data_IF_205015013444
#
_entry.id   IF_205015013444
#
_cell.length_a   1.000
_cell.length_b   1.000
_cell.length_c   1.000
_cell.angle_alpha   90.00
_cell.angle_beta   90.00
_cell.angle_gamma   90.00
#
_symmetry.space_group_name_H-M   'P 1'
#
loop_
_entity.id
_entity.type
_entity.pdbx_description
1 polymer ?
#
# COMPACT_ATOMS: atom_id res chain seq x y z
N UNK A 1 -21.94 -1.30 0.23
CA UNK A 1 -21.53 -0.12 0.00
C UNK A 1 -19.99 0.59 0.28
N UNK A 2 -19.11 -0.05 1.09
CA UNK A 2 -17.68 0.01 0.61
C UNK A 2 -16.99 -0.58 -0.30
N UNK A 3 -17.31 -1.74 -0.81
CA UNK A 3 -16.63 -2.54 -1.68
C UNK A 3 -17.56 -1.57 -3.51
N UNK A 4 -18.20 -0.99 -3.42
CA UNK A 4 -18.52 -0.35 -4.72
C UNK A 4 -17.66 1.16 -4.51
N UNK A 5 -17.61 1.95 -3.39
CA UNK A 5 -16.67 3.21 -3.40
C UNK A 5 -15.15 3.10 -3.65
N UNK A 6 -14.78 1.45 -3.09
CA UNK A 6 -13.79 1.18 -3.39
C UNK A 6 -13.40 0.88 -4.56
N UNK A 7 -14.26 0.57 -5.55
CA UNK A 7 -13.62 0.05 -7.01
C UNK A 7 -14.19 1.35 -7.87
N UNK A 8 -15.18 2.15 -7.37
CA UNK A 8 -15.49 3.32 -8.12
C UNK A 8 -13.94 4.30 -7.98
N UNK A 9 -13.26 4.59 -6.63
CA UNK A 9 -12.42 5.08 -6.31
C UNK A 9 -10.86 4.75 -7.48
N UNK A 10 -10.75 3.14 -7.27
CA UNK A 10 -9.82 2.55 -8.73
C UNK A 10 -10.05 2.96 -9.50
N UNK A 11 -11.01 2.59 -10.27
CA UNK A 11 -11.43 3.46 -11.52
C UNK A 11 -11.06 5.03 -11.79
N UNK A 12 -11.36 5.68 -10.96
CA UNK A 12 -10.61 7.43 -10.74
C UNK A 12 -9.03 7.38 -10.83
N UNK A 13 -8.83 6.74 -10.05
CA UNK A 13 -6.98 6.21 -9.87
C UNK A 13 -6.63 5.99 -10.86
N UNK A 14 -6.98 5.18 -11.92
CA UNK A 14 -6.47 4.47 -13.30
C UNK A 14 -6.90 5.47 -14.58
N UNK A 15 -7.33 6.72 -14.01
CA UNK A 15 -7.70 7.73 -14.81
C UNK A 15 -6.84 8.98 -14.36
N UNK A 16 -6.12 8.13 -13.53
CA UNK A 16 -4.90 10.05 -12.58
C UNK A 16 -5.94 10.73 -11.94
N UNK A 17 -6.90 10.63 -11.74
CA UNK A 17 -8.44 11.29 -11.07
C UNK A 17 -8.14 10.93 -9.30
N UNK A 18 -6.74 11.20 -9.05
CA UNK A 18 -6.29 11.31 -7.45
C UNK A 18 -7.36 12.34 -6.44
N UNK A 19 -7.42 13.34 -7.12
CA UNK A 19 -8.36 13.71 -5.98
C UNK A 19 -10.09 13.52 -5.95
N UNK A 20 -10.44 12.84 -6.88
CA UNK A 20 -11.67 12.23 -6.79
C UNK A 20 -11.03 10.98 -6.09
N UNK A 21 -10.64 9.98 -6.18
CA UNK A 21 -9.94 8.53 -5.79
C UNK A 21 -9.94 8.58 -4.33
N UNK A 22 -9.24 9.60 -3.76
CA UNK A 22 -8.91 9.53 -2.49
C UNK A 22 -10.21 9.58 -1.47
N UNK A 23 -10.98 10.45 -1.44
CA UNK A 23 -12.56 11.14 -0.43
C UNK A 23 -12.88 9.28 -0.19
N UNK A 24 -13.20 8.85 -1.39
CA UNK A 24 -13.65 7.46 -1.65
C UNK A 24 -13.47 6.42 -1.10
N UNK A 25 -11.67 6.18 -1.13
CA UNK A 25 -10.85 5.16 -0.63
C UNK A 25 -10.78 5.22 1.37
N UNK A 26 -10.95 6.71 1.29
CA UNK A 26 -11.39 7.00 3.17
C UNK A 26 -12.37 6.82 3.73
N UNK A 27 -13.77 7.11 2.65
CA UNK A 27 -14.95 6.59 3.08
C UNK A 27 -15.18 5.46 3.14
N UNK A 28 -14.93 4.25 2.35
CA UNK A 28 -14.80 3.08 2.26
C UNK A 28 -13.51 2.15 3.23
N UNK A 29 -12.64 2.96 4.12
CA UNK A 29 -11.75 2.53 4.75
C UNK A 29 -12.67 2.68 6.03
N UNK A 30 -13.06 3.86 6.18
CA UNK A 30 -13.94 4.37 7.76
C UNK A 30 -15.07 3.15 7.47
N UNK A 31 -15.76 3.07 7.10
CA UNK A 31 -17.26 2.14 6.95
C UNK A 31 -16.96 0.83 7.31
N UNK A 32 -15.68 0.32 6.66
CA UNK A 32 -15.24 -1.24 6.82
C UNK A 32 -14.29 -1.44 8.26
N UNK A 33 -13.72 -0.35 8.53
CA UNK A 33 -13.25 -0.44 10.20
C UNK A 33 -14.66 0.06 11.07
N UNK A 34 -16.09 0.70 11.06
CA UNK A 34 -16.63 0.89 11.55
C UNK A 34 -17.75 -0.51 11.73
N UNK A 35 -17.38 -1.48 10.66
CA UNK A 35 -18.54 -2.91 10.29
C UNK A 35 -18.07 -4.13 11.03
N UNK A 36 -16.71 -4.01 10.64
CA UNK A 36 -15.72 -5.23 10.83
C UNK A 36 -14.39 -4.82 11.75
N UNK A 37 -13.96 -3.78 12.15
CA UNK A 37 -13.03 -3.27 13.47
C UNK A 37 -11.73 -3.78 12.69
N UNK A 38 -10.66 -2.47 13.53
CA UNK A 38 -9.45 -2.46 12.74
C UNK A 38 -9.07 -3.16 12.35
N UNK A 39 -8.82 -4.29 13.16
CA UNK A 39 -8.26 -5.69 12.23
C UNK A 39 -8.62 -6.78 11.37
N UNK A 40 -9.47 -6.00 10.73
CA UNK A 40 -10.19 -7.28 9.87
C UNK A 40 -9.68 -6.92 8.41
N UNK A 41 -9.10 -8.27 7.73
CA UNK A 41 -8.57 -8.19 6.30
C UNK A 41 -9.15 -7.13 5.45
N UNK A 42 -10.45 -7.14 5.48
CA UNK A 42 -11.07 -6.43 4.61
C UNK A 42 -10.54 -4.69 4.52
N UNK A 43 -10.44 -4.34 6.14
CA UNK A 43 -9.34 -2.78 6.48
C UNK A 43 -8.14 -2.87 5.95
N UNK A 44 -7.44 -3.93 6.27
CA UNK A 44 -6.18 -3.79 5.31
C UNK A 44 -5.88 -4.18 3.74
N UNK A 45 -7.17 -4.15 2.85
CA UNK A 45 -7.20 -4.24 1.89
C UNK A 45 -7.34 -2.74 1.23
N UNK A 46 -8.33 -1.88 2.36
CA UNK A 46 -8.48 -0.33 1.99
C UNK A 46 -7.29 -0.11 2.29
N UNK A 47 -6.39 -0.21 3.15
CA UNK A 47 -5.41 0.71 3.57
C UNK A 47 -4.04 0.24 2.64
N UNK A 48 -4.54 -0.95 2.03
CA UNK A 48 -3.44 -1.23 0.79
C UNK A 48 -3.69 -0.16 -0.13
N UNK A 49 -4.82 -0.30 -0.44
CA UNK A 49 -5.40 0.45 -1.66
C UNK A 49 -5.16 1.95 -2.21
N UNK A 50 -5.54 2.73 -0.48
CA UNK A 50 -5.06 3.91 -0.22
C UNK A 50 -3.91 4.61 0.06
N UNK A 51 -2.57 3.31 0.30
CA UNK A 51 -1.46 3.56 0.05
C UNK A 51 -1.10 3.51 -1.42
N UNK A 52 -1.28 2.76 -2.18
CA UNK A 52 -1.22 2.92 -3.78
C UNK A 52 -1.26 3.84 -4.43
N UNK A 53 -2.44 4.80 -4.38
CA UNK A 53 -2.75 5.97 -4.06
C UNK A 53 -1.77 6.81 -4.42
N UNK A 54 -1.85 7.28 -2.90
CA UNK A 54 -0.30 8.10 -2.71
C UNK A 54 1.27 7.69 -3.09
N UNK A 55 0.88 6.57 -3.21
CA UNK A 55 2.21 6.31 -3.91
C UNK A 55 2.29 6.40 -5.63
N UNK A 56 1.79 6.58 -6.17
CA UNK A 56 1.30 6.62 -7.73
C UNK A 56 1.24 8.45 -7.37
N UNK A 57 1.22 9.22 -6.61
CA UNK A 57 1.16 10.00 -6.28
C UNK A 57 2.75 11.18 -5.75
N UNK A 58 3.74 9.93 -5.62
CA UNK A 58 4.66 10.43 -4.90
C UNK A 58 4.56 10.62 -3.52
N UNK A 59 4.01 10.64 -3.05
CA UNK A 59 3.39 10.64 -1.67
C UNK A 59 3.68 9.60 -0.34
N UNK A 60 5.00 9.09 -0.87
CA UNK A 60 5.75 8.38 0.11
C UNK A 60 5.79 8.24 1.76
N UNK A 61 5.66 9.15 2.30
CA UNK A 61 5.63 9.47 3.56
C UNK A 61 4.08 9.23 4.27
N UNK A 62 3.01 9.45 3.26
CA UNK A 62 2.36 8.67 3.55
C UNK A 62 1.43 7.78 3.27
N UNK A 63 1.76 6.87 2.31
CA UNK A 63 1.56 5.49 2.00
C UNK A 63 2.38 4.75 3.33
N UNK A 64 3.80 5.12 3.31
CA UNK A 64 4.25 4.27 4.55
C UNK A 64 3.73 3.23 5.40
N UNK A 65 2.89 4.27 6.86
CA UNK A 65 2.04 4.45 7.95
C UNK A 65 1.24 2.64 7.27
N UNK A 66 0.29 3.58 6.15
CA UNK A 66 -0.90 2.73 5.77
C UNK A 66 -0.36 1.51 5.31
N UNK A 67 0.96 0.93 4.46
CA UNK A 67 1.56 -0.33 4.30
C UNK A 67 1.41 -0.88 5.28
N UNK A 68 2.23 -0.51 6.44
CA UNK A 68 2.41 -1.12 7.60
C UNK A 68 1.69 -1.52 8.76
N UNK A 69 0.62 -0.94 8.71
CA UNK A 69 -0.66 -1.42 9.48
C UNK A 69 -1.15 -2.32 8.18
N UNK A 70 -1.44 -2.25 6.97
CA UNK A 70 -2.20 -3.42 6.26
C UNK A 70 -1.42 -4.85 6.20
N UNK A 71 0.11 -4.44 5.83
CA UNK A 71 0.87 -5.67 6.52
C UNK A 71 0.68 -6.61 7.58
N UNK A 72 0.70 -5.56 8.60
CA UNK A 72 0.51 -6.68 9.95
C UNK A 72 -0.85 -7.04 9.70
N UNK A 73 -1.79 -6.44 9.65
CA UNK A 73 -3.04 -7.56 9.99
C UNK A 73 -3.46 -7.77 8.82
N UNK A 74 -2.95 -8.02 7.69
CA UNK A 74 -2.86 -9.51 6.75
C UNK A 74 -1.91 -10.47 7.50
N UNK A 75 -0.93 -10.24 7.80
CA UNK A 75 -0.19 -11.10 8.67
C UNK A 75 -0.57 -12.00 9.89
N UNK A 76 -1.04 -11.17 10.52
CA UNK A 76 -1.82 -11.72 12.01
C UNK A 76 -3.05 -12.42 11.68
N UNK A 77 -3.31 -12.20 10.63
CA UNK A 77 -5.08 -12.65 10.70
C UNK A 77 -4.74 -13.54 9.17
N UNK A 78 -4.10 -13.57 8.11
CA UNK A 78 -4.07 -14.72 7.43
C UNK A 78 -2.52 -15.30 6.90
N UNK A 79 -1.54 -14.89 7.60
CA UNK A 79 -0.34 -15.35 7.49
C UNK A 79 0.80 -14.70 6.93
N UNK A 80 2.39 -15.08 7.00
CA UNK A 80 3.42 -14.12 6.41
C UNK A 80 3.17 -14.75 4.45
N UNK A 81 2.69 -16.23 4.37
CA UNK A 81 2.95 -16.49 3.28
C UNK A 81 1.53 -16.56 1.97
N UNK A 82 0.47 -15.60 2.81
CA UNK A 82 -0.63 -15.52 2.61
C UNK A 82 -0.64 -14.74 0.98
N UNK A 83 -1.16 -14.58 -0.20
CA UNK A 83 -1.80 -13.72 -1.31
C UNK A 83 -1.81 -12.62 -1.08
N UNK A 84 -2.27 -12.39 0.16
CA UNK A 84 -2.74 -10.82 0.57
C UNK A 84 -1.35 -10.31 1.06
N UNK A 85 -0.73 -11.23 2.14
CA UNK A 85 0.32 -10.03 2.43
C UNK A 85 1.30 -9.90 1.87
N UNK A 86 1.63 -11.40 0.76
CA UNK A 86 2.74 -10.62 -0.26
C UNK A 86 2.33 -10.18 -1.13
N UNK A 87 1.28 -9.59 -1.29
CA UNK A 87 0.80 -8.37 -2.09
C UNK A 87 1.14 -7.03 -1.35
N UNK A 88 0.59 -6.70 -0.53
CA UNK A 88 1.00 -5.56 0.38
C UNK A 88 2.68 -5.35 0.60
N UNK A 89 3.51 -6.41 0.57
CA UNK A 89 4.67 -6.36 0.94
C UNK A 89 5.03 -5.80 -0.74
N UNK A 90 4.50 -6.44 -1.34
CA UNK A 90 5.76 -6.28 -2.80
C UNK A 90 5.07 -4.32 -3.54
N UNK A 91 3.92 -4.00 -3.11
CA UNK A 91 3.43 -2.97 -3.12
C UNK A 91 4.44 -2.03 -2.40
N UNK A 92 4.64 -2.34 -1.24
CA UNK A 92 5.77 -1.70 0.01
C UNK A 92 6.86 -1.53 -0.51
N UNK A 93 7.56 -2.62 -1.19
CA UNK A 93 8.85 -2.48 -1.79
C UNK A 93 8.97 -1.85 -2.85
N UNK A 94 7.84 -1.33 -3.78
CA UNK A 94 7.89 -1.12 -4.97
C UNK A 94 8.36 0.27 -4.66
N UNK A 95 7.21 0.65 -3.18
CA UNK A 95 6.95 2.21 -2.52
C UNK A 95 8.63 2.49 -2.66
N UNK A 96 9.09 1.68 -1.55
CA UNK A 96 10.78 1.34 -0.84
C UNK A 96 11.73 2.09 -2.55
N UNK A 97 11.62 1.41 -3.06
CA UNK A 97 12.58 1.54 -4.31
C UNK A 97 12.18 2.64 -5.31
N UNK A 98 11.23 3.56 -5.05
CA UNK A 98 11.58 5.15 -5.05
C UNK A 98 12.30 6.05 -4.31
N UNK A 99 12.55 5.72 -2.51
CA UNK A 99 13.00 6.20 -2.38
C UNK A 99 14.64 6.51 -2.36
N UNK A 100 15.08 8.17 -1.83
CA UNK A 100 16.79 7.76 -1.99
C UNK A 100 17.47 6.83 -1.22
N UNK A 101 18.65 6.47 -2.09
CA UNK A 101 19.43 5.33 -1.55
C UNK A 101 20.19 5.82 -0.34
N UNK A 102 20.20 7.41 -0.01
CA UNK A 102 20.75 7.50 1.47
C UNK A 102 20.04 7.75 2.73
N UNK A 103 18.40 7.98 2.11
CA UNK A 103 17.59 7.34 3.12
C UNK A 103 17.48 5.71 3.32
N UNK A 104 17.42 4.84 2.40
CA UNK A 104 17.40 3.95 2.35
C UNK A 104 18.63 2.85 3.51
N UNK A 105 19.58 3.82 2.86
CA UNK A 105 20.79 2.87 3.67
C UNK A 105 20.60 3.63 5.50
N UNK A 106 20.04 4.48 6.00
CA UNK A 106 19.90 4.70 7.00
C UNK A 106 19.06 3.67 7.78
N UNK A 107 18.28 3.41 6.83
CA UNK A 107 17.09 2.22 7.56
C UNK A 107 16.95 0.96 7.20
N UNK A 108 18.12 0.44 5.98
CA UNK A 108 18.08 -0.59 5.96
C UNK A 108 19.73 -1.22 5.67
N UNK A 109 19.95 -2.68 5.78
CA UNK A 109 21.51 -2.67 5.77
C UNK A 109 21.62 -3.00 4.07
N UNK A 110 23.19 -3.22 3.80
CA UNK A 110 23.31 -3.06 2.34
C UNK A 110 22.37 -3.73 1.31
N UNK A 111 22.78 -5.14 1.94
CA UNK A 111 22.07 -6.32 1.08
C UNK A 111 20.52 -5.73 0.59
N UNK A 112 20.02 -5.54 1.48
CA UNK A 112 18.27 -4.90 1.54
C UNK A 112 18.61 -3.60 0.24
N UNK A 113 19.18 -2.56 0.41
CA UNK A 113 19.43 -1.46 -0.22
C UNK A 113 19.70 -2.33 -1.75
N UNK A 114 20.69 -3.45 -1.96
CA UNK A 114 20.95 -3.38 -3.04
C UNK A 114 19.82 -4.32 -4.13
N UNK A 115 19.12 -5.18 -2.79
CA UNK A 115 18.16 -5.92 -3.45
C UNK A 115 17.13 -4.94 -4.46
N UNK A 116 16.50 -3.63 -3.55
CA UNK A 116 15.79 -2.57 -4.07
C UNK A 116 15.80 -1.51 -5.33
N UNK A 117 17.43 -1.94 -5.86
CA UNK A 117 17.36 -1.04 -7.12
C UNK A 117 16.51 -2.08 -8.07
N UNK A 118 16.25 -0.82 -9.32
CA UNK A 118 16.18 -1.71 -10.87
C UNK A 118 17.18 -2.87 -11.26
N UNK A 119 16.49 -3.76 -11.45
CA UNK A 119 17.11 -4.80 -12.49
C UNK A 119 17.84 -4.19 -13.32
N UNK A 120 19.08 -3.96 -13.60
CA UNK A 120 19.92 -3.51 -14.62
C UNK A 120 19.26 -4.39 -16.27
N UNK A 121 18.68 -3.32 -17.34
CA UNK A 121 18.25 -3.96 -18.41
C UNK A 121 19.36 -5.14 -18.58
N UNK A 122 18.40 -6.15 -19.35
CA UNK A 122 19.18 -7.64 -19.41
C UNK A 122 19.41 -6.98 -20.95
N UNK A 123 20.97 -7.21 -21.22
CA UNK A 123 22.25 -7.00 -22.64
C UNK A 123 21.08 -7.78 -23.78
#
# INVERSE_FOLDING_TARGET
MATSLNNLAHLYESQGRYTEAEPLYLEALDLRKRLLGDNHPSVATSLNNLAELYNSQGRYTEAEPLYLEAINIFRERLGENHPHTQTVYRNYLEMLSQLPEAELRQRFPDEVVEMLKPKPPHP
#
